data_IF_785337491424
#
_entry.id   IF_785337491424
#
_cell.length_a   1.000
_cell.length_b   1.000
_cell.length_c   1.000
_cell.angle_alpha   90.00
_cell.angle_beta   90.00
_cell.angle_gamma   90.00
#
_symmetry.space_group_name_H-M   'P 1'
#
loop_
_entity.id
_entity.type
_entity.pdbx_description
1 polymer ?
#
# COMPACT_ATOMS: atom_id res chain seq x y z
N UNK A 1 5.39 -30.61 25.11
CA UNK A 1 5.37 -29.88 23.67
C UNK A 1 7.41 -29.01 23.51
N UNK A 2 7.51 -29.40 23.19
CA UNK A 2 9.46 -28.59 22.23
C UNK A 2 8.58 -27.68 21.49
N UNK A 3 9.29 -26.03 22.68
CA UNK A 3 10.00 -24.69 22.19
C UNK A 3 10.68 -24.88 20.97
N UNK A 4 10.35 -25.67 19.73
CA UNK A 4 11.48 -25.40 18.55
C UNK A 4 11.65 -23.90 18.68
N UNK A 5 12.85 -23.19 18.78
CA UNK A 5 13.90 -21.83 18.45
C UNK A 5 13.39 -21.75 16.72
N UNK A 6 12.25 -21.33 16.45
CA UNK A 6 12.42 -20.52 14.90
C UNK A 6 13.43 -20.01 14.67
N UNK A 7 13.81 -19.97 13.47
CA UNK A 7 15.47 -19.71 13.15
C UNK A 7 14.84 -18.44 12.70
N UNK A 8 15.95 -17.57 12.90
CA UNK A 8 15.78 -15.87 12.71
C UNK A 8 15.61 -15.39 11.22
N UNK A 9 14.27 -14.64 11.37
CA UNK A 9 13.61 -14.55 10.19
C UNK A 9 14.40 -12.92 9.55
N UNK A 10 15.60 -12.93 9.86
CA UNK A 10 16.15 -11.33 9.74
C UNK A 10 17.38 -11.67 8.27
N UNK A 11 16.94 -11.75 7.16
CA UNK A 11 18.35 -11.81 6.11
C UNK A 11 18.90 -10.59 6.13
N UNK A 12 20.43 -10.40 5.92
CA UNK A 12 21.07 -9.23 5.52
C UNK A 12 21.10 -8.90 3.70
N UNK A 13 20.46 -8.34 2.94
CA UNK A 13 20.79 -7.60 1.50
C UNK A 13 21.73 -6.38 1.48
N UNK A 14 22.96 -6.84 1.45
CA UNK A 14 23.60 -5.59 0.76
C UNK A 14 23.59 -5.36 -0.58
N UNK A 15 23.99 -6.53 -1.73
CA UNK A 15 23.72 -6.22 -2.62
C UNK A 15 22.72 -5.54 -4.11
N UNK A 16 21.99 -4.51 -3.82
CA UNK A 16 20.97 -3.82 -4.32
C UNK A 16 20.50 -4.52 -5.71
N UNK A 17 22.17 -5.02 -6.55
CA UNK A 17 21.69 -5.77 -7.68
C UNK A 17 21.17 -7.17 -7.89
N UNK A 18 21.26 -7.64 -6.46
CA UNK A 18 20.50 -9.07 -6.47
C UNK A 18 19.26 -8.86 -5.41
N UNK A 19 18.90 -7.98 -5.23
CA UNK A 19 17.59 -7.87 -4.65
C UNK A 19 16.73 -8.08 -4.73
N UNK A 20 15.91 -8.13 -6.11
CA UNK A 20 14.81 -8.64 -6.42
C UNK A 20 14.91 -10.15 -6.95
N UNK A 21 15.99 -10.78 -6.98
CA UNK A 21 15.89 -11.93 -7.23
C UNK A 21 16.16 -12.49 -5.70
N UNK A 22 16.90 -11.99 -5.01
CA UNK A 22 16.59 -12.83 -3.74
C UNK A 22 15.63 -12.82 -2.08
N UNK A 23 14.66 -11.64 -3.03
CA UNK A 23 13.11 -11.33 -2.72
C UNK A 23 12.01 -12.71 -3.37
N UNK A 24 12.34 -12.78 -4.95
CA UNK A 24 11.93 -14.16 -5.12
C UNK A 24 12.19 -15.41 -5.19
N UNK A 25 13.53 -15.26 -4.57
CA UNK A 25 14.03 -16.64 -4.02
C UNK A 25 13.39 -16.85 -2.38
N UNK A 26 13.29 -15.98 -1.33
CA UNK A 26 12.32 -16.21 -0.24
C UNK A 26 10.99 -16.12 -0.20
N UNK A 27 10.35 -15.67 -1.33
CA UNK A 27 9.08 -16.11 -1.76
C UNK A 27 9.13 -17.54 -1.89
N UNK A 28 10.24 -18.12 -3.00
CA UNK A 28 9.75 -20.05 -3.27
C UNK A 28 10.22 -20.64 -1.67
N UNK A 29 11.03 -19.71 -0.86
CA UNK A 29 11.46 -20.17 0.31
C UNK A 29 10.17 -20.29 1.30
N UNK A 30 9.68 -19.33 1.51
CA UNK A 30 8.60 -19.54 2.34
C UNK A 30 7.76 -20.11 2.91
N UNK A 31 7.52 -21.20 2.28
CA UNK A 31 6.59 -22.28 2.31
C UNK A 31 7.13 -23.15 3.70
N UNK A 32 8.29 -23.16 3.73
CA UNK A 32 9.31 -23.97 4.34
C UNK A 32 9.83 -23.13 5.50
N UNK A 33 9.83 -21.83 5.70
CA UNK A 33 10.90 -20.85 6.40
C UNK A 33 10.47 -19.72 7.22
N UNK A 34 8.60 -19.98 6.62
CA UNK A 34 7.83 -18.57 7.52
C UNK A 34 7.98 -17.66 6.62
N UNK A 35 7.46 -16.17 7.53
CA UNK A 35 7.71 -15.21 7.34
C UNK A 35 8.95 -14.70 7.48
N UNK A 36 9.47 -13.71 6.02
CA UNK A 36 11.06 -13.20 6.26
C UNK A 36 11.22 -11.72 6.50
N UNK A 37 12.09 -11.15 7.01
CA UNK A 37 12.12 -9.89 6.53
C UNK A 37 13.42 -9.57 6.47
N UNK A 38 13.76 -8.94 4.94
CA UNK A 38 14.99 -8.77 4.60
C UNK A 38 15.34 -7.18 5.20
N UNK A 39 16.87 -6.98 5.55
CA UNK A 39 16.74 -5.36 5.56
C UNK A 39 18.32 -4.82 5.49
N UNK A 40 18.85 -4.14 5.12
CA UNK A 40 20.38 -3.35 4.89
C UNK A 40 21.46 -4.35 5.59
N UNK A 41 21.41 -3.85 6.63
CA UNK A 41 22.75 -3.79 7.40
C UNK A 41 22.36 -5.53 8.34
N UNK A 42 21.81 -6.39 8.01
CA UNK A 42 20.88 -7.84 8.67
C UNK A 42 21.00 -7.54 10.16
N UNK A 43 21.06 -6.14 10.58
CA UNK A 43 21.80 -6.10 12.07
C UNK A 43 19.79 -6.12 12.91
N UNK A 44 19.67 -7.00 13.37
CA UNK A 44 18.70 -6.95 14.23
C UNK A 44 17.88 -5.82 15.17
N UNK A 45 19.66 -5.48 15.91
CA UNK A 45 19.18 -4.58 16.68
C UNK A 45 19.44 -2.99 16.23
N UNK A 46 20.07 -3.18 15.20
CA UNK A 46 19.58 -1.57 14.57
C UNK A 46 18.50 -1.31 14.21
N UNK A 47 17.72 -2.29 13.62
CA UNK A 47 16.37 -2.37 13.30
C UNK A 47 15.33 -2.57 14.69
N UNK A 48 15.55 -2.83 15.54
CA UNK A 48 14.66 -3.01 16.89
C UNK A 48 14.89 -1.45 17.27
N UNK A 49 15.99 -0.95 17.40
CA UNK A 49 16.39 0.24 18.15
C UNK A 49 15.41 1.67 17.14
N UNK A 50 15.21 1.38 15.88
CA UNK A 50 14.52 2.04 15.02
C UNK A 50 13.07 2.05 15.59
N UNK A 51 13.15 1.00 15.43
CA UNK A 51 11.29 0.61 15.96
C UNK A 51 11.13 0.49 17.02
N UNK A 52 12.33 0.92 17.99
CA UNK A 52 12.00 1.58 19.45
C UNK A 52 11.54 2.72 19.50
N UNK A 53 11.92 3.83 18.67
CA UNK A 53 11.94 5.11 18.52
C UNK A 53 10.52 5.32 17.68
N UNK A 54 9.71 4.44 17.12
CA UNK A 54 8.88 4.66 16.26
C UNK A 54 7.77 5.40 16.96
N UNK A 55 6.71 6.51 16.77
CA UNK A 55 5.69 7.02 17.74
C UNK A 55 5.11 7.84 16.09
N UNK A 56 4.79 7.13 15.21
CA UNK A 56 4.26 7.30 13.59
C UNK A 56 4.32 6.07 13.18
N UNK A 57 2.82 5.59 12.37
CA UNK A 57 2.37 4.65 11.92
C UNK A 57 1.86 5.05 10.23
N UNK A 58 2.58 5.15 9.34
CA UNK A 58 1.28 5.71 7.94
C UNK A 58 1.44 3.85 6.69
N UNK A 59 0.42 3.63 6.80
CA UNK A 59 0.23 2.77 5.94
C UNK A 59 -0.59 2.63 4.48
N UNK A 60 0.07 2.01 3.96
CA UNK A 60 -1.24 2.06 2.29
C UNK A 60 -2.01 0.84 2.66
N UNK A 61 -2.87 0.58 1.93
CA UNK A 61 -4.52 0.01 2.29
C UNK A 61 -4.71 -1.33 1.50
N UNK A 62 -4.26 -0.78 0.21
CA UNK A 62 -4.61 -1.91 -0.86
C UNK A 62 -3.52 -2.91 -1.02
N UNK A 63 -3.57 -4.14 -0.97
CA UNK A 63 -2.86 -5.29 -0.65
C UNK A 63 -1.48 -4.95 0.54
N UNK A 64 -1.80 -3.68 1.41
CA UNK A 64 -1.13 -3.45 2.46
C UNK A 64 -1.65 -4.05 3.57
N UNK A 65 -2.72 -2.61 4.24
CA UNK A 65 -3.28 -3.07 5.34
C UNK A 65 -4.59 -4.32 5.19
N UNK A 66 -4.79 -4.45 3.75
CA UNK A 66 -6.05 -5.01 3.40
C UNK A 66 -4.87 -6.22 2.69
N UNK A 67 -5.38 -7.84 2.54
CA UNK A 67 -4.53 -8.69 1.81
C UNK A 67 -5.23 -8.21 0.11
N UNK A 68 -6.19 -8.15 0.21
CA UNK A 68 -6.93 -7.77 -1.18
C UNK A 68 -6.65 -6.34 -1.98
N UNK A 69 -7.15 -6.66 -2.75
CA UNK A 69 -7.65 -5.11 -3.66
C UNK A 69 -8.75 -4.66 -3.76
N UNK A 70 -8.91 -3.42 -3.11
CA UNK A 70 -10.01 -2.82 -3.31
C UNK A 70 -10.45 -2.64 -5.03
N UNK A 71 -10.08 -2.36 -5.47
CA UNK A 71 -10.54 -2.39 -7.22
C UNK A 71 -10.99 -3.26 -7.47
N UNK A 72 -10.64 -4.59 -7.28
CA UNK A 72 -10.89 -5.75 -7.93
C UNK A 72 -12.02 -6.04 -7.56
N UNK A 73 -12.63 -5.90 -6.22
CA UNK A 73 -14.08 -6.15 -6.07
C UNK A 73 -14.37 -5.10 -6.41
N UNK A 74 -14.68 -3.39 -6.52
CA UNK A 74 -15.60 -2.54 -7.07
C UNK A 74 -15.36 -3.39 -8.80
N UNK A 75 -14.55 -3.67 -9.50
CA UNK A 75 -14.69 -4.25 -10.68
C UNK A 75 -15.19 -5.49 -11.08
N UNK A 76 -15.19 -6.34 -10.30
CA UNK A 76 -16.24 -7.25 -10.09
C UNK A 76 -17.84 -6.85 -9.82
N UNK A 77 -18.26 -6.54 -8.86
CA UNK A 77 -19.37 -4.97 -8.38
C UNK A 77 -19.57 -4.42 -10.25
N UNK A 78 -19.31 -3.74 -10.42
CA UNK A 78 -19.20 -2.95 -11.59
C UNK A 78 -19.44 -3.72 -12.79
N UNK A 79 -18.75 -5.04 -13.17
CA UNK A 79 -19.51 -5.77 -14.03
C UNK A 79 -20.47 -6.24 -13.86
N UNK A 80 -20.80 -7.06 -12.33
CA UNK A 80 -22.60 -7.55 -12.33
C UNK A 80 -23.68 -6.57 -12.69
N UNK A 81 -23.36 -5.00 -11.95
CA UNK A 81 -23.95 -3.94 -12.45
C UNK A 81 -24.31 -3.64 -14.15
N UNK A 82 -23.24 -3.45 -14.73
CA UNK A 82 -23.44 -3.41 -16.21
C UNK A 82 -24.48 -4.67 -16.66
N UNK A 83 -24.39 -5.86 -16.55
CA UNK A 83 -25.35 -6.85 -17.02
C UNK A 83 -26.81 -6.44 -16.83
N UNK A 84 -26.86 -5.53 -16.13
CA UNK A 84 -28.43 -4.77 -15.89
C UNK A 84 -28.13 -3.66 -15.87
N UNK A 85 -27.47 -2.88 -16.38
CA UNK A 85 -27.44 -1.79 -16.90
C UNK A 85 -27.00 -0.90 -18.04
N UNK A 86 -27.34 -1.13 -19.42
CA UNK A 86 -26.79 -0.72 -20.87
C UNK A 86 -26.07 0.70 -20.27
N UNK A 87 -26.71 1.75 -19.92
CA UNK A 87 -25.51 3.10 -19.50
C UNK A 87 -23.98 2.91 -19.26
N UNK A 88 -24.22 1.82 -17.69
CA UNK A 88 -22.91 1.74 -17.39
C UNK A 88 -22.26 0.76 -18.20
N UNK A 89 -22.97 -0.16 -18.75
CA UNK A 89 -21.72 -1.23 -19.56
C UNK A 89 -21.80 -0.34 -20.82
N UNK A 90 -22.21 0.86 -21.51
CA UNK A 90 -21.18 1.37 -22.45
C UNK A 90 -20.18 2.12 -22.18
N UNK A 91 -20.55 2.75 -20.64
CA UNK A 91 -19.12 3.30 -20.11
C UNK A 91 -17.92 2.56 -19.78
N UNK A 92 -18.72 1.79 -19.18
CA UNK A 92 -17.43 0.11 -18.99
C UNK A 92 -16.85 -0.43 -20.06
N UNK A 93 -17.44 -0.76 -21.26
CA UNK A 93 -17.08 -0.84 -22.21
C UNK A 93 -16.06 -0.18 -22.97
N UNK A 94 -15.93 1.67 -23.00
CA UNK A 94 -15.53 3.01 -23.86
C UNK A 94 -14.41 2.40 -22.58
N UNK A 95 -14.34 2.77 -21.31
CA UNK A 95 -13.38 2.46 -20.57
C UNK A 95 -12.14 1.63 -20.60
N UNK A 96 -12.69 0.07 -20.78
CA UNK A 96 -12.10 -0.92 -21.10
C UNK A 96 -11.21 -1.21 -22.78
N UNK A 97 -11.91 0.20 -23.53
CA UNK A 97 -11.59 -0.33 -24.78
C UNK A 97 -10.73 1.14 -25.16
N UNK A 98 -10.81 2.02 -24.73
CA UNK A 98 -10.12 3.51 -25.12
C UNK A 98 -9.36 3.67 -24.46
N UNK A 99 -9.53 3.38 -22.84
CA UNK A 99 -8.74 4.29 -22.04
C UNK A 99 -7.78 3.00 -21.25
N UNK A 100 -8.28 2.24 -20.83
CA UNK A 100 -7.20 0.41 -20.83
C UNK A 100 -6.63 0.26 -21.93
N UNK A 101 -6.52 0.27 -23.14
CA UNK A 101 -5.46 -0.42 -23.70
C UNK A 101 -4.34 0.86 -24.04
N UNK A 102 -4.96 1.87 -23.78
CA UNK A 102 -3.69 3.44 -23.55
C UNK A 102 -3.23 2.83 -22.11
N UNK A 103 -3.50 2.44 -21.21
CA UNK A 103 -3.21 2.29 -19.76
C UNK A 103 -3.40 1.14 -19.41
N UNK A 104 -3.52 -0.26 -19.73
CA UNK A 104 -3.50 -1.67 -19.44
C UNK A 104 -2.77 -2.03 -20.80
N UNK A 105 -2.66 -1.53 -21.82
CA UNK A 105 -2.62 -2.30 -23.10
C UNK A 105 -0.97 -2.70 -22.58
N UNK A 106 -0.17 -3.16 -21.43
CA UNK A 106 0.78 -3.05 -20.84
C UNK A 106 0.64 -4.37 -19.48
N UNK A 107 -0.64 -5.15 -19.14
CA UNK A 107 -0.61 -5.68 -18.80
C UNK A 107 -0.24 -7.38 -19.25
N UNK A 108 0.54 -7.38 -20.41
CA UNK A 108 1.66 -8.33 -21.07
C UNK A 108 2.76 -7.95 -21.45
N UNK A 109 3.05 -6.54 -20.96
CA UNK A 109 4.53 -5.93 -21.82
C UNK A 109 4.41 -4.85 -21.29
N UNK A 110 5.68 -4.32 -20.95
CA UNK A 110 5.24 -2.75 -20.32
C UNK A 110 5.54 -1.81 -21.64
N UNK A 111 5.29 -0.32 -21.62
CA UNK A 111 5.87 0.73 -22.51
C UNK A 111 4.97 1.52 -22.70
N UNK A 112 4.37 1.96 -22.04
CA UNK A 112 4.03 3.34 -22.11
C UNK A 112 4.31 4.40 -21.08
N UNK A 113 4.32 4.56 -19.75
CA UNK A 113 5.23 5.51 -18.43
C UNK A 113 6.38 5.41 -18.52
N UNK A 114 7.24 4.39 -18.77
CA UNK A 114 9.06 3.97 -19.44
C UNK A 114 9.07 4.90 -19.84
N UNK A 115 9.24 5.98 -20.81
CA UNK A 115 9.61 6.61 -22.10
C UNK A 115 9.88 7.94 -21.82
N UNK A 116 8.97 8.19 -20.13
CA UNK A 116 9.38 9.57 -19.79
C UNK A 116 9.61 10.11 -18.99
N UNK A 117 10.46 8.88 -17.65
CA UNK A 117 11.15 9.53 -16.90
C UNK A 117 12.44 8.29 -17.35
N UNK A 118 13.25 8.75 -17.77
CA UNK A 118 14.85 8.17 -16.94
C UNK A 118 15.30 7.67 -15.94
N UNK A 119 14.92 6.69 -15.06
CA UNK A 119 15.16 6.99 -13.56
C UNK A 119 16.82 6.72 -12.86
N UNK A 120 17.64 7.04 -14.27
CA UNK A 120 18.94 7.79 -13.77
C UNK A 120 19.27 9.15 -13.27
N UNK A 121 18.21 10.11 -14.11
CA UNK A 121 18.01 10.98 -13.84
C UNK A 121 17.24 12.01 -12.70
N UNK A 122 16.28 10.57 -11.90
CA UNK A 122 14.90 11.13 -11.54
C UNK A 122 15.21 11.06 -9.90
N UNK A 123 16.30 10.61 -9.46
CA UNK A 123 16.94 9.94 -8.36
C UNK A 123 17.06 11.47 -7.58
N UNK A 124 17.72 12.53 -8.03
CA UNK A 124 17.91 13.44 -7.69
C UNK A 124 17.30 14.78 -7.24
N UNK A 125 15.94 14.71 -7.52
CA UNK A 125 14.77 15.40 -7.12
C UNK A 125 13.57 14.42 -6.68
N UNK A 126 13.86 13.86 -5.06
CA UNK A 126 13.08 13.11 -4.58
C UNK A 126 12.11 13.70 -4.37
N UNK A 127 11.41 14.89 -3.94
CA UNK A 127 9.97 15.83 -3.91
C UNK A 127 9.35 15.64 -4.85
N UNK A 128 9.86 16.02 -6.05
CA UNK A 128 8.97 16.55 -7.30
C UNK A 128 8.52 14.97 -7.32
N UNK A 129 9.14 14.16 -7.99
CA UNK A 129 9.03 12.95 -8.02
C UNK A 129 7.73 12.26 -7.16
N UNK A 130 8.09 12.05 -6.40
CA UNK A 130 6.85 11.91 -5.08
C UNK A 130 5.43 12.73 -4.68
N UNK A 131 5.38 14.34 -5.02
CA UNK A 131 4.59 15.08 -5.55
C UNK A 131 4.03 14.34 -7.39
N UNK A 132 4.52 14.15 -7.89
CA UNK A 132 4.41 14.16 -9.37
C UNK A 132 3.13 12.68 -9.10
N UNK A 133 4.55 11.62 -8.50
CA UNK A 133 3.34 10.22 -8.70
C UNK A 133 2.01 10.27 -7.65
N UNK A 134 2.09 10.91 -6.53
CA UNK A 134 0.93 10.81 -5.63
C UNK A 134 -0.44 11.83 -6.32
N UNK A 135 0.20 12.65 -7.37
CA UNK A 135 -0.76 13.77 -8.01
C UNK A 135 -1.05 12.46 -9.11
N UNK A 136 -0.31 11.65 -9.87
CA UNK A 136 -1.07 11.01 -10.72
C UNK A 136 -2.02 9.69 -10.05
N UNK A 137 -1.50 9.06 -8.95
CA UNK A 137 -2.35 7.99 -8.68
C UNK A 137 -3.46 8.48 -8.03
N UNK A 138 -3.51 9.78 -7.53
CA UNK A 138 -5.07 10.83 -7.22
C UNK A 138 -5.77 11.05 -8.43
N UNK A 139 -5.15 11.21 -9.44
CA UNK A 139 -5.93 11.60 -10.69
C UNK A 139 -6.76 10.19 -10.96
N UNK A 140 -6.00 8.81 -11.21
CA UNK A 140 -6.14 7.81 -11.57
C UNK A 140 -7.07 7.24 -10.47
N UNK A 141 -6.75 7.29 -8.82
CA UNK A 141 -7.96 6.73 -8.13
C UNK A 141 -9.14 7.90 -8.40
N UNK A 142 -9.21 8.72 -8.44
CA UNK A 142 -10.16 9.70 -8.82
C UNK A 142 -10.87 9.44 -10.21
N UNK A 143 -10.81 9.33 -10.89
CA UNK A 143 -11.53 8.77 -12.28
C UNK A 143 -12.43 7.78 -12.59
N UNK A 144 -11.54 6.57 -11.48
CA UNK A 144 -11.84 5.23 -11.55
C UNK A 144 -12.90 5.52 -10.65
N UNK A 145 -12.97 5.85 -9.43
CA UNK A 145 -14.13 6.31 -8.04
C UNK A 145 -15.28 7.25 -8.68
N UNK A 146 -15.15 7.86 -9.17
CA UNK A 146 -16.26 8.94 -9.72
C UNK A 146 -17.16 7.81 -10.71
N UNK A 147 -16.69 7.17 -12.06
CA UNK A 147 -17.57 6.34 -12.73
C UNK A 147 -17.91 5.00 -11.99
N UNK A 148 -17.31 4.29 -11.26
CA UNK A 148 -17.73 3.01 -10.42
C UNK A 148 -19.01 3.07 -9.11
N UNK A 149 -18.78 4.29 -8.58
CA UNK A 149 -19.45 4.39 -7.43
C UNK A 149 -20.87 5.35 -7.36
N UNK A 150 -20.75 6.73 -8.67
CA UNK A 150 -21.77 7.67 -8.97
C UNK A 150 -22.78 6.53 -8.64
N UNK A 151 -23.90 6.76 -8.37
CA UNK A 151 -25.71 6.93 -7.87
C UNK A 151 -25.56 4.84 -7.43
N UNK A 152 -24.55 4.72 -6.24
CA UNK A 152 -24.49 3.94 -5.45
C UNK A 152 -24.87 4.40 -3.90
N UNK A 153 -26.19 3.67 -3.33
CA UNK A 153 -25.96 4.39 -1.69
C UNK A 153 -24.65 3.98 -1.15
N UNK A 154 -24.65 4.96 -0.18
CA UNK A 154 -23.30 4.71 0.86
C UNK A 154 -23.48 3.43 1.76
N UNK A 155 -24.39 3.11 2.25
CA UNK A 155 -25.00 1.50 2.36
C UNK A 155 -24.16 0.18 1.53
N UNK A 156 -24.76 0.50 -0.09
CA UNK A 156 -24.02 -0.66 -0.55
C UNK A 156 -22.30 -0.04 -1.17
N UNK A 157 -22.23 0.61 -0.81
CA UNK A 157 -20.59 0.99 -0.58
C UNK A 157 -19.72 0.52 -0.01
N UNK A 158 -20.40 0.71 1.22
CA UNK A 158 -19.68 0.02 2.54
C UNK A 158 -19.77 -1.49 2.73
N UNK A 159 -21.30 -1.75 2.13
CA UNK A 159 -20.89 -3.57 2.09
C UNK A 159 -19.97 -4.30 1.46
N UNK A 160 -18.89 -3.21 0.48
CA UNK A 160 -18.15 -3.93 -0.49
C UNK A 160 -16.96 -4.47 0.83
N UNK A 161 -17.21 -3.63 1.58
CA UNK A 161 -15.64 -4.29 3.03
C UNK A 161 -16.24 -5.72 3.71
N UNK A 162 -17.47 -6.13 3.25
CA UNK A 162 -17.69 -7.56 3.33
C UNK A 162 -16.09 -8.66 2.10
N UNK A 163 -15.87 -8.11 1.57
CA UNK A 163 -15.06 -9.05 0.41
C UNK A 163 -13.62 -8.74 0.23
N UNK A 164 -13.41 -7.47 1.69
CA UNK A 164 -11.84 -7.24 1.84
C UNK A 164 -11.50 -7.95 3.73
N UNK A 165 -10.51 -8.57 3.14
CA UNK A 165 -9.28 -9.17 4.72
C UNK A 165 -8.15 -8.49 5.24
N UNK A 166 -8.42 -7.78 6.10
CA UNK A 166 -7.06 -7.00 6.44
C UNK A 166 -5.73 -8.55 7.07
N UNK A 167 -5.06 -7.76 6.91
CA UNK A 167 -3.94 -8.65 6.82
C UNK A 167 -3.46 -8.94 8.71
N UNK A 168 -3.63 -10.02 8.81
CA UNK A 168 -3.73 -10.17 10.07
C UNK A 168 -2.36 -9.77 11.16
N UNK A 169 -2.37 -9.07 12.42
CA UNK A 169 -1.24 -8.25 12.76
C UNK A 169 -1.19 -6.29 12.52
N UNK A 170 -2.31 -5.99 11.04
CA UNK A 170 -2.50 -5.02 11.12
C UNK A 170 -2.92 -3.84 12.26
N UNK A 171 -4.07 -4.70 13.04
CA UNK A 171 -5.09 -4.02 13.91
C UNK A 171 -4.18 -3.86 15.03
N UNK A 172 -2.77 -5.41 15.52
CA UNK A 172 -2.42 -4.81 16.91
C UNK A 172 -0.91 -3.66 16.45
N UNK A 173 -0.42 -3.48 15.05
CA UNK A 173 0.28 -2.25 14.73
C UNK A 173 -0.59 -1.05 14.63
N UNK A 174 -2.07 -0.70 14.58
CA UNK A 174 -2.54 0.11 14.24
C UNK A 174 -2.80 0.48 16.19
N UNK A 175 -2.81 -0.49 16.54
CA UNK A 175 -3.19 -0.53 18.64
C UNK A 175 -1.84 -0.08 19.55
N UNK A 176 -0.60 -0.04 18.95
CA UNK A 176 0.79 0.06 19.39
C UNK A 176 1.39 0.94 19.09
N UNK A 177 1.01 2.01 18.08
CA UNK A 177 1.76 2.89 17.73
C UNK A 177 0.24 4.52 17.51
N UNK A 178 0.77 5.58 18.97
CA UNK A 178 -0.50 6.12 19.01
C UNK A 178 -1.04 7.29 17.92
N UNK A 179 -0.01 7.37 16.91
CA UNK A 179 -0.60 8.00 15.96
C UNK A 179 0.01 6.87 14.20
N UNK A 180 -1.15 6.33 14.11
CA UNK A 180 -1.07 5.64 13.05
C UNK A 180 -2.23 5.95 11.82
N UNK A 181 -1.91 5.63 10.70
CA UNK A 181 -3.17 6.46 9.98
C UNK A 181 -2.98 5.80 8.19
N UNK A 182 -4.02 5.47 7.56
CA UNK A 182 -3.91 4.65 6.35
C UNK A 182 -4.28 5.57 5.40
N UNK A 183 -2.66 5.94 4.70
CA UNK A 183 -3.12 6.58 3.14
C UNK A 183 -3.19 6.10 1.99
N UNK A 184 -4.35 5.85 1.63
CA UNK A 184 -4.61 5.29 0.45
C UNK A 184 -5.52 6.02 -0.98
N UNK A 185 -5.52 5.51 -2.11
CA UNK A 185 -5.68 5.78 -3.18
C UNK A 185 -7.74 5.25 -3.02
N UNK A 186 -7.85 4.25 -2.22
CA UNK A 186 -8.96 3.92 -2.05
C UNK A 186 -10.10 4.70 -1.78
N UNK A 187 -11.65 4.22 -1.50
CA UNK A 187 -12.51 5.03 -0.98
C UNK A 187 -12.93 4.84 0.61
N UNK A 188 -12.82 5.94 1.37
CA UNK A 188 -13.03 6.25 2.76
C UNK A 188 -13.82 5.23 3.56
N UNK A 189 -15.00 5.48 3.08
CA UNK A 189 -15.86 4.57 3.76
C UNK A 189 -15.67 2.94 3.59
N UNK A 190 -15.39 2.64 2.51
CA UNK A 190 -15.03 1.22 2.48
C UNK A 190 -13.53 0.79 3.49
N UNK A 191 -12.66 1.44 3.36
CA UNK A 191 -11.47 1.30 4.46
C UNK A 191 -12.12 1.43 5.89
N UNK A 192 -12.89 2.46 6.08
CA UNK A 192 -13.15 2.45 7.54
C UNK A 192 -14.41 1.46 7.99
N UNK A 193 -15.40 1.26 7.23
CA UNK A 193 -15.90 -0.33 7.74
C UNK A 193 -15.55 -1.48 7.64
N UNK A 194 -14.09 -1.49 6.46
CA UNK A 194 -13.38 -3.00 7.01
C UNK A 194 -12.59 -2.87 8.28
N UNK A 195 -12.19 -1.67 8.60
CA UNK A 195 -11.68 -1.55 10.28
C UNK A 195 -12.46 -2.06 11.12
N UNK A 196 -13.77 -1.05 10.70
CA UNK A 196 -14.41 -1.40 12.06
C UNK A 196 -15.11 -2.79 12.05
N UNK A 197 -15.67 -3.50 11.10
CA UNK A 197 -15.78 -5.06 10.96
C UNK A 197 -14.62 -5.95 12.04
N UNK A 198 -13.42 -5.55 11.68
CA UNK A 198 -12.11 -6.31 12.26
C UNK A 198 -12.12 -5.72 13.89
N UNK A 199 -13.58 -5.02 14.43
CA UNK A 199 -13.25 -4.93 15.69
C UNK A 199 -12.65 -3.42 16.25
N UNK A 200 -11.70 -2.76 14.82
CA UNK A 200 -11.33 -1.44 15.29
C UNK A 200 -11.92 -0.62 14.62
N UNK A 201 -11.94 0.71 15.19
CA UNK A 201 -12.83 1.40 15.08
C UNK A 201 -12.10 2.83 14.36
N UNK A 202 -11.63 3.06 13.03
CA UNK A 202 -10.83 4.43 12.96
C UNK A 202 -11.53 6.14 12.97
N UNK A 203 -11.15 6.72 13.68
CA UNK A 203 -11.79 7.90 13.23
C UNK A 203 -11.43 8.47 12.15
N UNK A 204 -12.11 9.11 11.45
CA UNK A 204 -11.33 10.01 10.24
C UNK A 204 -10.49 10.49 10.20
N UNK A 205 -9.69 10.72 11.08
CA UNK A 205 -8.31 11.90 10.96
C UNK A 205 -7.13 10.94 11.37
N UNK A 206 -7.37 9.86 11.06
CA UNK A 206 -6.62 8.32 10.92
C UNK A 206 -6.93 8.23 9.16
N UNK A 207 -7.49 8.49 8.52
CA UNK A 207 -7.89 8.06 7.33
C UNK A 207 -7.36 9.13 6.28
N UNK A 208 -6.79 9.31 5.07
CA UNK A 208 -6.60 9.87 4.28
C UNK A 208 -6.72 9.40 3.08
N UNK A 209 -7.76 9.21 2.21
CA UNK A 209 -8.82 8.33 1.37
C UNK A 209 -9.48 9.47 0.56
N UNK A 210 -9.56 8.47 -0.60
CA UNK A 210 -10.69 9.11 -1.49
C UNK A 210 -12.25 9.71 -0.17
N UNK A 211 -12.95 10.39 -0.47
CA UNK A 211 -14.33 10.83 0.24
C UNK A 211 -15.31 11.33 -0.87
N UNK A 212 -16.15 10.17 -0.52
CA UNK A 212 -17.75 10.72 -1.64
C UNK A 212 -18.52 11.92 -1.37
N UNK A 213 -18.65 12.34 -2.22
CA UNK A 213 -19.91 12.93 -1.87
C UNK A 213 -21.42 12.32 -1.96
N UNK A 214 -22.51 12.67 -1.06
CA UNK A 214 -23.26 12.12 -1.09
C UNK A 214 -24.37 13.04 -1.27
N UNK A 215 -25.81 12.33 -1.65
CA UNK A 215 -27.12 13.42 -2.02
C UNK A 215 -28.01 13.18 -0.70
N UNK A 216 -29.10 13.61 -0.45
CA UNK A 216 -30.13 13.54 0.89
C UNK A 216 -30.36 12.06 0.49
N UNK A 217 -30.40 11.16 -0.34
CA UNK A 217 -30.97 9.77 -0.20
C UNK A 217 -29.81 9.11 0.11
N UNK A 218 -28.49 9.37 0.35
CA UNK A 218 -27.19 9.26 0.48
C UNK A 218 -26.50 7.81 -0.67
N UNK A 219 -26.79 8.68 -2.15
CA UNK A 219 -26.01 8.49 -3.28
C UNK A 219 -25.01 9.25 -3.40
N UNK A 220 -24.05 8.45 -3.48
CA UNK A 220 -22.80 9.18 -4.41
C UNK A 220 -22.99 10.07 -5.79
N UNK A 221 -22.84 11.43 -5.23
CA UNK A 221 -22.70 12.01 -6.41
C UNK A 221 -21.42 12.20 -6.86
N UNK A 222 -20.32 12.10 -6.68
CA UNK A 222 -19.15 12.31 -6.96
C UNK A 222 -17.77 12.48 -5.83
N UNK A 223 -16.73 12.45 -5.98
CA UNK A 223 -15.60 13.03 -5.08
C UNK A 223 -15.65 14.19 -4.59
N UNK A 224 -15.59 14.78 -3.03
CA UNK A 224 -15.18 15.71 -2.03
C UNK A 224 -13.88 16.46 -3.36
N UNK A 225 -14.37 17.63 -3.62
CA UNK A 225 -13.76 18.30 -4.33
C UNK A 225 -12.42 18.84 -3.89
N UNK A 226 -12.63 18.59 -2.43
CA UNK A 226 -11.06 18.98 -1.80
C UNK A 226 -10.36 17.79 -1.53
N UNK A 227 -10.67 16.31 -2.18
CA UNK A 227 -9.86 15.48 -1.79
C UNK A 227 -9.57 15.32 -2.94
N UNK A 228 -9.45 15.55 -4.33
CA UNK A 228 -9.02 15.32 -5.98
C UNK A 228 -7.39 15.03 -5.65
N UNK A 229 -7.16 15.86 -4.34
CA UNK A 229 -5.79 16.08 -4.26
C UNK A 229 -5.07 15.48 -3.03
N UNK A 230 -5.77 14.67 -2.67
CA UNK A 230 -5.07 14.18 -1.03
C UNK A 230 -4.16 13.54 -0.86
N UNK A 231 -3.82 13.19 -2.12
CA UNK A 231 -2.54 12.01 -1.75
C UNK A 231 -1.13 12.81 -1.97
N UNK A 232 -1.37 14.01 -2.34
CA UNK A 232 -0.09 14.86 -2.53
C UNK A 232 0.07 16.14 -2.26
N UNK A 233 -0.94 17.14 -1.50
CA UNK A 233 -1.00 18.34 -1.03
C UNK A 233 -0.99 17.52 0.47
N UNK A 234 -1.89 17.07 0.96
CA UNK A 234 -2.05 16.94 3.17
C UNK A 234 -1.03 15.76 3.35
N UNK A 235 0.23 15.00 2.49
CA UNK A 235 1.26 14.45 2.64
C UNK A 235 2.02 15.43 2.81
N UNK A 236 2.44 16.34 2.03
CA UNK A 236 3.16 17.57 2.87
C UNK A 236 3.27 18.11 4.15
N UNK A 237 1.80 17.98 4.32
CA UNK A 237 1.47 18.69 5.80
C UNK A 237 1.68 17.58 6.74
N UNK A 238 1.54 16.22 6.18
CA UNK A 238 1.45 15.05 7.29
C UNK A 238 3.22 14.93 7.73
N UNK A 239 3.91 14.84 6.33
CA UNK A 239 5.24 14.47 6.39
C UNK A 239 6.05 15.36 7.14
N UNK A 240 5.91 17.21 7.11
CA UNK A 240 6.50 18.15 7.50
C UNK A 240 6.48 18.22 8.91
N UNK A 241 5.27 17.77 9.63
CA UNK A 241 4.76 17.42 10.73
C UNK A 241 6.06 16.21 11.25
N UNK A 242 6.00 14.95 11.46
CA UNK A 242 6.47 13.92 11.02
C UNK A 242 7.51 13.40 10.98
N UNK A 243 8.60 14.39 11.38
CA UNK A 243 10.16 13.87 10.70
C UNK A 243 11.03 12.85 11.38
N UNK A 244 10.03 12.83 12.48
CA UNK A 244 10.98 11.87 13.68
C UNK A 244 10.07 10.48 13.75
N UNK A 245 10.91 9.12 13.88
CA UNK A 245 9.79 7.79 14.63
C UNK A 245 9.09 7.61 13.49
N UNK A 246 8.92 7.31 12.39
CA UNK A 246 7.66 6.91 11.53
C UNK A 246 7.79 5.84 11.23
N UNK A 247 7.06 5.08 11.15
CA UNK A 247 7.10 3.63 10.39
C UNK A 247 6.51 3.42 9.75
N UNK A 248 6.98 3.68 7.78
CA UNK A 248 6.11 3.68 6.80
C UNK A 248 5.93 2.14 5.93
N UNK A 249 4.51 1.71 5.85
CA UNK A 249 4.26 0.45 4.97
C UNK A 249 3.71 0.53 3.93
N UNK A 250 3.91 -0.08 2.56
CA UNK A 250 3.54 -0.09 1.51
C UNK A 250 3.30 -1.29 0.87
N UNK A 251 3.08 -1.68 -0.15
CA UNK A 251 3.25 -3.18 -1.15
C UNK A 251 4.19 -2.73 -2.38
N UNK A 252 4.64 -1.78 -2.78
CA UNK A 252 5.02 -1.32 -4.03
C UNK A 252 5.99 -0.71 -3.77
N UNK A 253 6.59 -0.67 -4.36
CA UNK A 253 8.28 0.43 -4.77
C UNK A 253 6.75 2.35 -5.03
N UNK A 254 6.13 2.01 -5.95
CA UNK A 254 5.46 3.14 -6.15
C UNK A 254 4.52 3.54 -4.60
N UNK A 255 4.63 2.92 -3.72
CA UNK A 255 4.06 3.60 -2.15
C UNK A 255 5.64 4.57 -1.39
N UNK A 256 6.64 4.71 -2.40
CA UNK A 256 7.82 5.64 -2.06
C UNK A 256 6.91 6.94 -2.07
N UNK A 257 6.32 7.44 -2.32
CA UNK A 257 5.20 8.50 -1.98
C UNK A 257 5.05 8.94 -0.23
N UNK A 258 4.66 7.49 -0.09
CA UNK A 258 4.76 8.00 1.64
C UNK A 258 6.00 7.52 2.48
N UNK A 259 7.20 7.45 1.80
CA UNK A 259 8.57 7.20 2.66
C UNK A 259 8.90 8.30 3.43
N UNK A 260 9.10 8.47 4.44
CA UNK A 260 10.05 9.56 5.12
C UNK A 260 11.43 9.25 4.99
N UNK A 261 12.40 10.16 4.86
CA UNK A 261 13.60 10.34 4.56
C UNK A 261 14.33 10.33 5.67
N UNK A 262 13.86 10.01 7.59
CA UNK A 262 13.96 10.10 8.46
C UNK A 262 13.39 9.16 8.98
N UNK A 263 12.35 7.85 8.40
CA UNK A 263 11.86 6.99 9.63
C UNK A 263 12.43 5.87 9.16
N UNK A 264 11.51 4.96 8.83
CA UNK A 264 11.60 3.65 8.61
C UNK A 264 10.46 3.00 7.61
N UNK A 265 11.13 2.95 6.66
CA UNK A 265 10.46 2.55 5.23
C UNK A 265 10.58 0.83 4.74
N UNK A 266 9.14 0.32 4.67
CA UNK A 266 8.67 -0.77 4.70
C UNK A 266 8.03 -1.65 3.22
N UNK A 267 8.59 -2.46 2.96
CA UNK A 267 7.02 -3.32 2.09
C UNK A 267 6.91 -4.12 2.07
N UNK A 268 5.55 -4.63 2.07
CA UNK A 268 4.85 -6.02 2.35
C UNK A 268 5.07 -6.89 1.08
N UNK A 269 5.53 -8.19 0.82
CA UNK A 269 5.33 -8.86 -0.40
C UNK A 269 4.67 -10.23 -0.08
N UNK A 270 3.38 -10.43 -0.83
CA UNK A 270 2.59 -11.56 -0.47
C UNK A 270 2.99 -12.44 -1.43
N UNK A 271 3.87 -13.96 -0.46
CA UNK A 271 4.43 -15.15 -1.09
C UNK A 271 3.73 -15.48 -2.16
N UNK A 272 2.26 -15.74 -2.21
CA UNK A 272 1.14 -15.97 -3.17
C UNK A 272 1.26 -15.34 -4.48
N UNK A 273 1.65 -14.02 -4.94
CA UNK A 273 1.33 -13.36 -5.72
C UNK A 273 2.61 -13.92 -6.87
N UNK A 274 1.99 -14.03 -8.02
CA UNK A 274 2.86 -14.27 -9.37
C UNK A 274 3.99 -13.74 -9.37
N UNK A 275 5.24 -14.22 -9.69
CA UNK A 275 6.43 -13.68 -10.14
C UNK A 275 6.61 -12.53 -11.23
N UNK A 276 5.67 -12.09 -11.94
CA UNK A 276 5.29 -11.05 -12.82
C UNK A 276 4.33 -9.89 -12.32
N UNK A 277 3.72 -10.15 -11.30
CA UNK A 277 2.98 -9.12 -9.86
C UNK A 277 4.10 -8.65 -9.58
N UNK A 278 4.84 -9.42 -8.90
CA UNK A 278 6.40 -8.83 -7.80
C UNK A 278 7.37 -8.46 -9.02
N UNK A 279 7.47 -8.81 -9.79
CA UNK A 279 8.10 -7.78 -10.49
C UNK A 279 7.20 -6.42 -11.13
N UNK A 280 6.25 -6.28 -11.69
CA UNK A 280 5.58 -5.20 -11.84
C UNK A 280 5.18 -3.80 -10.83
N UNK A 281 5.35 -4.68 -9.75
CA UNK A 281 5.07 -3.54 -8.08
C UNK A 281 6.45 -3.44 -7.88
N UNK A 282 7.87 -3.79 -8.28
CA UNK A 282 9.02 -4.05 -8.16
C UNK A 282 9.77 -4.22 -8.64
N UNK A 283 9.94 -2.48 -9.93
CA UNK A 283 11.10 -3.21 -11.21
C UNK A 283 12.15 -3.09 -10.64
N UNK A 284 13.23 -3.70 -11.55
CA UNK A 284 14.40 -4.41 -10.80
C UNK A 284 15.30 -3.06 -10.62
N UNK A 285 15.10 -1.81 -11.25
CA UNK A 285 15.88 -0.38 -11.18
C UNK A 285 15.46 0.54 -10.46
N UNK A 286 14.15 0.28 -9.91
CA UNK A 286 13.47 1.39 -9.15
C UNK A 286 14.06 0.71 -7.99
N UNK A 287 13.46 -0.71 -7.97
CA UNK A 287 14.12 -1.64 -6.28
C UNK A 287 15.01 -1.42 -5.91
N UNK A 288 16.18 -1.07 -6.99
CA UNK A 288 17.79 -1.28 -6.77
C UNK A 288 18.26 0.21 -5.85
N UNK A 289 17.54 1.10 -6.52
CA UNK A 289 17.69 2.47 -6.34
C UNK A 289 17.08 3.11 -4.86
N UNK A 290 15.89 2.61 -4.70
CA UNK A 290 15.29 3.06 -3.17
C UNK A 290 15.88 2.11 -2.37
N UNK A 291 16.80 1.08 -2.73
CA UNK A 291 17.39 0.74 -1.59
C UNK A 291 18.89 0.88 -1.29
N UNK A 292 19.61 0.92 -2.73
CA UNK A 292 20.74 1.45 -2.65
C UNK A 292 21.36 3.08 -2.01
N UNK A 293 20.11 3.63 -2.21
CA UNK A 293 20.21 5.26 -1.28
C UNK A 293 18.93 4.81 0.22
N UNK A 294 19.30 3.98 0.69
CA UNK A 294 19.09 4.09 2.08
C UNK A 294 17.03 4.56 2.27
N UNK A 295 16.58 4.54 0.54
CA UNK A 295 15.37 4.77 1.08
C UNK A 295 14.34 3.28 1.61
N UNK A 296 14.26 3.16 1.06
CA UNK A 296 13.50 1.27 1.74
C UNK A 296 14.45 0.39 3.00
N UNK A 297 14.23 0.54 3.84
CA UNK A 297 14.77 -0.47 5.09
C UNK A 297 14.20 -1.75 4.87
N UNK A 298 13.63 -1.88 4.86
CA UNK A 298 13.12 -3.66 4.74
C UNK A 298 11.56 -3.90 3.99
N UNK A 299 11.77 -5.26 3.75
CA UNK A 299 11.01 -5.96 2.91
C UNK A 299 10.70 -7.31 3.84
N UNK A 300 9.47 -6.94 3.99
CA UNK A 300 8.74 -8.34 4.87
C UNK A 300 8.04 -9.35 3.63
N UNK A 301 8.38 -10.54 4.04
CA UNK A 301 7.45 -11.41 2.54
C UNK A 301 6.70 -12.16 3.68
N UNK A 302 5.99 -12.28 3.10
CA UNK A 302 4.76 -12.87 4.12
C UNK A 302 3.54 -12.53 3.99
N UNK A 303 2.45 -13.24 4.52
CA UNK A 303 1.03 -12.82 4.31
C UNK A 303 0.45 -12.18 5.13
N UNK A 304 1.02 -12.12 6.63
CA UNK A 304 0.57 -11.42 7.64
C UNK A 304 1.13 -10.47 8.24
N UNK A 305 1.52 -9.56 8.91
CA UNK A 305 2.26 -8.70 9.47
C UNK A 305 2.64 -8.53 10.84
N UNK A 306 2.14 -9.69 11.59
CA UNK A 306 2.28 -10.32 12.89
C UNK A 306 4.17 -10.25 13.21
N UNK A 307 5.24 -11.00 11.85
CA UNK A 307 6.54 -10.39 12.26
C UNK A 307 7.06 -8.95 12.45
N UNK A 308 6.34 -8.44 12.26
CA UNK A 308 6.51 -6.88 12.73
C UNK A 308 5.95 -6.24 13.85
N UNK A 309 4.84 -6.49 13.91
CA UNK A 309 3.96 -6.31 14.95
C UNK A 309 4.71 -7.07 16.54
N UNK A 310 5.61 -8.18 16.12
CA UNK A 310 6.36 -8.82 16.97
C UNK A 310 7.55 -8.16 17.31
N UNK A 311 7.99 -7.87 16.08
CA UNK A 311 9.39 -6.72 16.28
C UNK A 311 9.34 -5.68 17.15
N UNK A 312 7.96 -5.17 16.97
CA UNK A 312 7.78 -3.20 17.32
C UNK A 312 7.63 -4.32 18.85
N UNK A 313 6.42 -4.85 19.56
CA UNK A 313 6.56 -5.35 20.73
C UNK A 313 7.23 -5.60 21.23
N UNK A 314 8.58 -6.41 20.68
CA UNK A 314 9.99 -6.52 21.54
C UNK A 314 10.93 -5.25 21.95
N UNK A 315 10.59 -4.77 20.73
CA UNK A 315 11.32 -2.89 20.60
C UNK A 315 11.09 -2.45 21.85
N UNK A 316 9.75 -2.26 22.02
CA UNK A 316 8.99 -1.12 23.26
C UNK A 316 9.06 -1.56 24.65
N UNK A 317 9.52 -3.10 24.91
CA UNK A 317 9.86 -3.71 26.07
C UNK A 317 11.40 -3.81 26.26
N UNK A 318 12.34 -3.21 25.27
CA UNK A 318 13.85 -3.00 25.76
C UNK A 318 14.42 -4.54 25.46
N UNK A 319 14.10 -5.22 25.21
CA UNK A 319 14.23 -7.18 25.19
C UNK A 319 14.92 -7.42 23.97
N UNK A 320 16.31 -6.66 23.57
CA UNK A 320 17.02 -7.15 22.01
C UNK A 320 18.16 -7.40 22.49
#
# INVERSE_FOLDING_TARGET
>A
MSTSSRKRLVYRCDDASRLQSRILRAVKEYPLQGPIILTHDGSITNFLWRLYLTEHFLCDFDETACADNEWAVLDDLMAERAKQDPFLARQLHHLRRVIAPHNLGNLHGGHSWRKWFSFERVIIDTPLLAATMAAEQSMWGTVNVERSVIGMTRTDIRALAQHLHLRPGIVELFGMIDDARIVSGGIHDIIAETFARHGFILSDHHIRAIRLDYDEEERALGIKPKDVMVVGRRKEETLAELNHGMLTLGDSIWDMHLWSLRGINGIIVDPRWPEDKIKGKMPKDALKAAWAHEYLDFILIGEDVLPLADSVRRAQKRHW
#
